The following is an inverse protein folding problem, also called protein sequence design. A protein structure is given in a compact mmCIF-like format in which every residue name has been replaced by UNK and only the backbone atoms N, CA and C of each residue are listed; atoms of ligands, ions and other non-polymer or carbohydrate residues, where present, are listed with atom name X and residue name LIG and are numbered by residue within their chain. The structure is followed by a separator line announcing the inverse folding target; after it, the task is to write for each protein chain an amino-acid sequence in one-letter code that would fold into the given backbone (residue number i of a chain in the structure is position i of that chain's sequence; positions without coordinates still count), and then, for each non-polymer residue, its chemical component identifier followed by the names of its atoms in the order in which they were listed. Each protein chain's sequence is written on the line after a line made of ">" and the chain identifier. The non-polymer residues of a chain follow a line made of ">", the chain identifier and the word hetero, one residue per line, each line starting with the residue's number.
data_IF_956401000753
#
_entry.id   IF_956401000753
#
_cell.length_a   1.000
_cell.length_b   1.000
_cell.length_c   1.000
_cell.angle_alpha   90.00
_cell.angle_beta   90.00
_cell.angle_gamma   90.00
#
_symmetry.space_group_name_H-M   'P 1'
#
loop_
_entity.id
_entity.type
_entity.pdbx_description
1 polymer ?
#
# COMPACT_ATOMS: atom_id res chain seq x y z
N UNK A 1 19.72 -4.86 -4.68
CA UNK A 1 18.73 -4.42 -5.77
C UNK A 1 17.65 -5.27 -6.17
N UNK A 2 18.38 -6.46 -6.81
CA UNK A 2 17.27 -7.10 -6.93
C UNK A 2 15.90 -7.60 -6.36
N UNK A 3 15.85 -7.43 -4.98
CA UNK A 3 14.73 -7.38 -3.99
C UNK A 3 13.98 -6.33 -4.30
N UNK A 4 13.93 -5.04 -4.25
CA UNK A 4 13.59 -3.82 -4.34
C UNK A 4 12.95 -4.05 -5.66
N UNK A 5 13.72 -4.12 -6.86
CA UNK A 5 13.23 -4.26 -7.98
C UNK A 5 12.17 -5.46 -8.50
N UNK A 6 12.44 -6.28 -7.87
CA UNK A 6 10.87 -7.54 -7.48
C UNK A 6 10.13 -7.06 -6.91
N UNK A 7 9.70 -6.45 -5.90
CA UNK A 7 8.64 -5.98 -4.79
C UNK A 7 8.46 -4.57 -5.16
N UNK A 8 9.18 -4.19 -6.18
CA UNK A 8 8.41 -2.60 -6.76
C UNK A 8 7.76 -3.66 -7.88
N UNK A 9 7.64 -4.61 -8.78
CA UNK A 9 7.46 -5.22 -10.13
C UNK A 9 5.54 -5.66 -9.38
N UNK A 10 6.26 -6.22 -7.95
CA UNK A 10 4.45 -6.67 -7.67
C UNK A 10 3.76 -6.04 -7.26
N UNK A 11 4.45 -4.69 -6.64
CA UNK A 11 3.39 -3.44 -5.67
C UNK A 11 2.67 -2.77 -7.45
N UNK A 12 3.43 -3.00 -8.22
CA UNK A 12 2.78 -2.02 -9.87
C UNK A 12 2.17 -2.77 -10.16
N UNK A 13 2.25 -4.45 -10.09
CA UNK A 13 1.02 -5.04 -10.70
C UNK A 13 -0.10 -4.86 -9.63
N UNK A 14 0.09 -4.91 -8.85
CA UNK A 14 -1.06 -4.87 -7.44
C UNK A 14 -2.32 -3.42 -7.82
N UNK A 15 -1.00 -2.86 -7.71
CA UNK A 15 -1.85 -1.35 -8.07
C UNK A 15 -2.24 -1.31 -9.06
N UNK A 16 -2.03 -1.15 -10.62
CA UNK A 16 -2.91 -1.50 -11.56
C UNK A 16 -4.19 -2.55 -11.75
N UNK A 17 -4.38 -3.32 -11.11
CA UNK A 17 -5.61 -4.49 -10.74
C UNK A 17 -5.91 -4.29 -9.76
N UNK A 18 -5.98 -2.99 -9.05
CA UNK A 18 -6.29 -3.00 -7.60
C UNK A 18 -7.94 -2.02 -8.30
N UNK A 19 -9.29 -3.25 -8.06
CA UNK A 19 -10.54 -2.03 -8.00
C UNK A 19 -11.31 -2.69 -7.09
N UNK A 20 -10.46 -1.46 -6.07
CA UNK A 20 -11.71 -1.34 -4.86
C UNK A 20 -12.74 -0.97 -4.40
N UNK A 21 -13.80 -1.35 -3.39
CA UNK A 21 -15.22 -1.37 -3.74
C UNK A 21 -15.48 0.01 -3.50
N UNK A 22 -16.06 0.72 -4.81
CA UNK A 22 -16.63 2.55 -4.14
C UNK A 22 -17.75 2.73 -5.02
N UNK A 23 -17.88 3.72 -3.85
CA UNK A 23 -19.67 4.15 -4.77
C UNK A 23 -19.08 5.75 -5.21
N UNK A 24 -18.48 6.45 -4.95
CA UNK A 24 -18.23 7.65 -5.23
C UNK A 24 -17.07 8.43 -5.26
N UNK A 25 -16.59 9.15 -6.25
CA UNK A 25 -15.13 9.40 -6.86
C UNK A 25 -14.30 8.69 -7.27
N UNK A 26 -12.91 9.30 -8.09
CA UNK A 26 -12.34 8.80 -9.29
C UNK A 26 -10.85 7.97 -8.59
N UNK A 27 -10.63 7.03 -8.95
CA UNK A 27 -9.25 6.41 -8.38
C UNK A 27 -8.21 6.95 -8.96
N UNK A 28 -6.97 7.36 -8.99
CA UNK A 28 -6.06 7.82 -8.65
C UNK A 28 -5.11 6.71 -8.76
N UNK A 29 -3.86 5.85 -9.59
CA UNK A 29 -2.58 5.69 -8.95
C UNK A 29 -1.56 6.66 -9.14
N UNK A 30 -1.19 6.87 -7.90
CA UNK A 30 0.31 7.15 -7.41
C UNK A 30 1.55 6.60 -7.39
N UNK A 31 2.62 6.73 -8.45
CA UNK A 31 3.69 5.88 -8.52
C UNK A 31 4.96 6.46 -8.62
N UNK A 32 5.77 6.52 -7.41
CA UNK A 32 7.24 6.88 -7.92
C UNK A 32 8.46 5.95 -7.13
N UNK A 33 8.62 5.52 -8.81
CA UNK A 33 9.65 3.83 -9.23
C UNK A 33 10.91 4.74 -8.31
N UNK A 34 11.53 6.05 -8.72
CA UNK A 34 13.11 6.22 -8.20
C UNK A 34 13.30 6.38 -6.56
N UNK A 35 11.62 6.85 -5.62
CA UNK A 35 11.95 6.75 -4.63
C UNK A 35 11.33 6.08 -3.92
N UNK A 36 10.33 5.08 -4.66
CA UNK A 36 9.57 3.52 -3.75
C UNK A 36 8.81 4.03 -2.99
N UNK A 37 7.79 5.05 -3.49
CA UNK A 37 6.24 5.88 -2.71
C UNK A 37 5.47 4.86 -3.88
N UNK A 38 4.21 4.36 -3.39
CA UNK A 38 3.27 3.48 -4.35
C UNK A 38 1.77 4.17 -3.78
N UNK A 39 0.94 4.76 -4.16
CA UNK A 39 -0.17 5.07 -3.64
C UNK A 39 -1.76 4.66 -4.21
N UNK A 40 -2.61 4.40 -3.57
CA UNK A 40 -4.05 4.83 -4.16
C UNK A 40 -4.91 6.06 -3.28
N UNK A 41 -4.99 6.79 -4.54
CA UNK A 41 -5.59 8.08 -3.77
C UNK A 41 -6.80 8.20 -4.84
N UNK A 42 -8.13 8.77 -3.83
CA UNK A 42 -9.44 8.88 -4.11
C UNK A 42 -9.32 10.28 -4.16
N UNK A 43 -10.09 11.13 -5.37
CA UNK A 43 -11.05 12.21 -5.21
C UNK A 43 -12.15 12.40 -6.20
N UNK A 44 -12.60 13.58 -5.42
CA UNK A 44 -14.13 13.65 -5.52
C UNK A 44 -14.90 14.40 -4.65
N UNK A 45 -16.19 14.17 -4.88
CA UNK A 45 -17.31 14.95 -4.14
C UNK A 45 -17.90 14.16 -3.21
N UNK A 46 -18.15 13.93 -1.82
CA UNK A 46 -19.26 14.03 -1.22
C UNK A 46 -20.51 14.46 -1.56
N UNK A 47 -21.23 13.70 -1.82
CA UNK A 47 -22.47 14.38 -2.55
C UNK A 47 -22.03 15.59 -3.51
N UNK A 48 -22.21 16.83 -3.33
CA UNK A 48 -22.33 18.28 -4.01
C UNK A 48 -21.07 19.29 -3.08
N UNK A 49 -21.29 19.01 -1.43
CA UNK A 49 -20.77 20.00 -0.85
C UNK A 49 -19.26 19.91 -0.30
N UNK A 50 -18.86 18.91 -0.30
CA UNK A 50 -17.49 18.71 0.32
C UNK A 50 -16.67 17.51 -0.33
N UNK A 51 -15.50 18.37 -1.35
CA UNK A 51 -14.43 17.41 -2.28
C UNK A 51 -13.24 17.06 -1.01
N UNK A 52 -13.17 15.89 -1.29
CA UNK A 52 -12.17 14.91 -1.19
C UNK A 52 -11.10 14.56 -2.02
N UNK A 53 -9.50 14.76 -1.29
CA UNK A 53 -8.77 13.70 -1.96
C UNK A 53 -7.69 13.47 -0.53
N UNK A 54 -7.78 11.84 -0.91
CA UNK A 54 -7.20 10.90 0.58
C UNK A 54 -6.46 9.75 -0.82
N UNK A 55 -5.66 9.56 0.73
CA UNK A 55 -4.66 8.55 0.10
C UNK A 55 -5.72 7.22 1.09
N UNK A 56 -5.48 5.87 -0.01
CA UNK A 56 -6.32 5.06 0.25
C UNK A 56 -5.31 3.75 0.70
N UNK A 57 -4.68 3.67 0.20
CA UNK A 57 -3.58 2.64 0.64
C UNK A 57 -2.10 3.22 0.14
N UNK A 58 -0.89 3.15 0.82
CA UNK A 58 0.22 3.68 0.99
C UNK A 58 1.54 2.79 1.02
N UNK A 59 2.06 2.33 0.29
CA UNK A 59 3.41 1.63 -0.17
C UNK A 59 4.41 2.10 0.31
N UNK A 60 5.43 1.69 0.26
CA UNK A 60 7.01 2.22 0.84
C UNK A 60 7.63 1.53 0.92
N UNK A 61 8.70 1.30 -0.18
CA UNK A 61 10.28 0.11 -0.25
C UNK A 61 10.95 0.90 0.83
N UNK A 62 11.63 0.76 1.54
CA UNK A 62 13.02 0.99 2.07
C UNK A 62 13.77 0.65 1.96
N UNK A 63 15.21 1.42 1.98
CA UNK A 63 16.57 0.64 1.34
C UNK A 63 17.19 -0.61 1.86
N UNK A 64 16.25 -0.71 3.21
CA UNK A 64 16.46 -2.18 3.59
C UNK A 64 15.68 -3.55 2.44
N UNK A 65 15.11 -3.11 1.51
CA UNK A 65 14.05 -3.59 0.95
C UNK A 65 12.85 -4.39 1.48
N UNK A 66 12.53 -3.82 2.51
CA UNK A 66 11.10 -4.09 3.13
C UNK A 66 9.85 -3.50 2.83
N UNK A 67 8.71 -3.77 2.67
CA UNK A 67 7.66 -2.99 2.39
C UNK A 67 6.59 -2.36 3.71
N UNK A 68 6.89 -1.71 3.60
CA UNK A 68 6.46 -0.84 4.76
C UNK A 68 4.77 -0.09 4.05
N UNK A 69 3.92 -0.76 4.72
CA UNK A 69 2.48 -0.23 4.45
C UNK A 69 1.72 0.75 5.43
N UNK A 70 2.33 1.80 4.59
CA UNK A 70 1.92 3.26 5.35
C UNK A 70 0.74 4.09 6.08
N UNK A 71 -0.34 3.31 4.99
CA UNK A 71 -1.75 4.08 5.16
C UNK A 71 -2.42 2.42 4.62
N UNK A 72 -3.70 2.04 4.97
CA UNK A 72 -4.82 1.33 4.67
C UNK A 72 -6.24 1.57 5.12
N UNK A 73 -6.71 2.51 4.07
CA UNK A 73 -8.22 2.81 4.22
C UNK A 73 -9.00 1.93 3.87
N UNK A 74 -8.85 0.89 3.58
CA UNK A 74 -9.95 -0.57 2.94
C UNK A 74 -9.92 -1.93 3.66
N UNK A 75 -10.90 -2.34 3.30
CA UNK A 75 -11.33 -3.21 4.04
C UNK A 75 -10.30 -4.78 3.78
N UNK A 76 -8.97 -4.25 2.70
CA UNK A 76 -8.65 -5.70 2.07
C UNK A 76 -7.58 -5.55 3.00
N UNK A 77 -6.87 -6.98 2.98
CA UNK A 77 -5.73 -7.82 4.11
C UNK A 77 -4.65 -7.58 3.19
N UNK A 78 -4.16 -5.75 2.65
CA UNK A 78 -2.94 -5.70 1.45
C UNK A 78 -1.45 -6.47 1.77
N UNK A 79 -1.69 -6.83 3.09
CA UNK A 79 -0.19 -7.55 3.70
C UNK A 79 -0.64 -9.42 3.64
N UNK A 80 -1.36 -9.82 3.25
CA UNK A 80 -1.83 -11.15 3.07
C UNK A 80 -1.60 -11.14 1.34
N UNK A 81 -1.94 -10.53 0.52
CA UNK A 81 -2.37 -10.03 -0.40
C UNK A 81 -0.90 -10.05 -1.41
N UNK A 82 0.00 -9.24 -0.35
CA UNK A 82 1.18 -9.20 -0.72
C UNK A 82 1.65 -10.97 -0.74
N UNK A 83 1.83 -11.42 0.44
CA UNK A 83 2.32 -12.47 0.65
C UNK A 83 1.71 -13.41 -0.23
N UNK A 84 0.41 -13.35 -1.00
CA UNK A 84 -0.24 -14.51 -2.02
C UNK A 84 0.97 -14.01 -3.56
N UNK A 85 1.21 -12.94 -3.69
CA UNK A 85 1.84 -12.39 -4.59
C UNK A 85 3.05 -12.54 -4.65
N UNK A 86 3.85 -13.23 -3.84
CA UNK A 86 5.24 -13.86 -3.17
C UNK A 86 6.28 -13.10 -2.65
N UNK A 87 5.54 -12.27 -1.84
CA UNK A 87 6.48 -11.39 -0.78
C UNK A 87 6.52 -12.03 0.08
N UNK A 88 7.95 -12.25 1.00
CA UNK A 88 8.13 -12.53 1.97
C UNK A 88 7.50 -11.99 3.50
N UNK A 89 6.24 -12.81 4.03
CA UNK A 89 5.69 -12.21 5.81
C UNK A 89 6.67 -11.43 6.16
N UNK A 90 7.93 -12.11 6.20
CA UNK A 90 8.98 -10.71 7.29
C UNK A 90 9.85 -9.59 6.44
N UNK A 91 9.23 -9.15 5.13
CA UNK A 91 9.33 -8.17 3.97
C UNK A 91 8.65 -7.67 4.22
N UNK A 92 7.71 -7.51 5.42
CA UNK A 92 6.46 -6.94 5.32
C UNK A 92 6.13 -6.52 6.41
N UNK A 93 5.99 -4.41 6.72
CA UNK A 93 6.30 -3.89 8.11
C UNK A 93 4.61 -3.50 7.89
N UNK A 94 3.75 -3.19 8.85
CA UNK A 94 2.84 -2.83 9.08
C UNK A 94 3.19 -1.14 9.83
N UNK A 95 3.50 0.03 9.04
CA UNK A 95 3.87 0.81 9.76
C UNK A 95 2.47 1.57 10.36
N UNK A 96 1.37 1.11 10.05
CA UNK A 96 0.28 1.75 11.17
C UNK A 96 0.29 1.28 12.58
N UNK A 97 0.83 0.20 12.59
CA UNK A 97 1.18 -0.45 14.02
C UNK A 97 2.13 0.74 14.94
N UNK A 98 1.84 0.61 15.95
CA UNK A 98 3.10 1.36 16.94
C UNK A 98 4.51 0.10 16.79
N UNK A 99 5.34 0.81 17.03
CA UNK A 99 6.88 0.61 16.80
C UNK A 99 6.56 -1.02 18.13
N UNK A 100 6.53 -0.81 19.36
CA UNK A 100 6.55 -2.03 20.18
C UNK A 100 5.69 -2.99 19.59
N UNK A 101 4.08 -2.70 18.91
CA UNK A 101 3.28 -3.72 18.36
C UNK A 101 3.48 -4.43 17.48
N UNK A 102 4.42 -4.32 16.65
CA UNK A 102 4.64 -4.70 14.79
C UNK A 102 5.45 -6.22 15.25
N UNK A 103 5.98 -6.88 16.48
CA UNK A 103 6.52 -7.78 17.02
C UNK A 103 5.07 -8.90 16.87
N UNK A 104 4.26 -8.53 17.59
CA UNK A 104 3.33 -9.61 17.91
C UNK A 104 2.42 -9.29 16.58
N UNK A 105 2.65 -8.91 15.00
CA UNK A 105 2.08 -8.79 13.78
C UNK A 105 1.82 -10.02 13.60
N UNK A 106 3.24 -10.72 13.61
CA UNK A 106 3.38 -12.16 13.13
C UNK A 106 4.27 -11.29 11.49
N UNK A 107 4.21 -10.12 11.28
CA UNK A 107 4.97 -9.70 10.36
C UNK A 107 6.31 -9.24 10.39
N UNK A 108 7.28 -7.88 9.57
CA UNK A 108 8.76 -8.00 9.72
C UNK A 108 7.94 -6.64 11.07
N UNK A 109 9.61 -6.61 11.20
CA UNK A 109 9.56 -4.98 12.20
C UNK A 109 10.72 -3.94 11.28
#
# INVERSE_FOLDING_TARGET
>A
MEKIEKYQAIILNFLQQYEGEHKDGETYVLTDTIHHHYQIMRAGWDNLNHYFLRVRIHLHIKPDGKIWIMENRTEDEIAEILVDLGVDKRDIVLALLPEHVRELSGYGV
#
